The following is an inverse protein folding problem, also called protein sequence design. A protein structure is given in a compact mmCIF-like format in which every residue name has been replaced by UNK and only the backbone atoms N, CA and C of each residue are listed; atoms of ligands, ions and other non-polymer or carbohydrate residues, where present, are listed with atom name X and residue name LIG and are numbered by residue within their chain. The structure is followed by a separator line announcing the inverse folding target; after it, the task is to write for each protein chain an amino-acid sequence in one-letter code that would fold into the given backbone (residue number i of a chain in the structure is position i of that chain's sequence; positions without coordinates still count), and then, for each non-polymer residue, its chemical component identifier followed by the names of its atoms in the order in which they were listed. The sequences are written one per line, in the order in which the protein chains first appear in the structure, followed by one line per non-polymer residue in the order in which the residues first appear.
data_IF_950667211147
#
_entry.id   IF_950667211147
#
_cell.length_a   1.000
_cell.length_b   1.000
_cell.length_c   1.000
_cell.angle_alpha   90.00
_cell.angle_beta   90.00
_cell.angle_gamma   90.00
#
_symmetry.space_group_name_H-M   'P 1'
#
loop_
_entity.id
_entity.type
_entity.pdbx_description
1 polymer ?
#
# COMPACT_ATOMS: atom_id res chain seq x y z
N UNK A 1 -21.43 -8.84 -9.57
CA UNK A 1 -20.13 -8.85 -9.42
C UNK A 1 -19.66 -8.82 -7.57
N UNK A 2 -18.65 -9.67 -7.08
CA UNK A 2 -18.71 -9.90 -5.76
C UNK A 2 -17.26 -8.65 -5.30
N UNK A 3 -17.18 -8.49 -3.90
CA UNK A 3 -15.46 -7.84 -3.55
C UNK A 3 -15.11 -9.32 -2.78
N UNK A 4 -13.99 -9.43 -3.29
CA UNK A 4 -12.99 -10.10 -2.00
C UNK A 4 -11.65 -10.02 -1.78
N UNK A 5 -11.81 -9.52 -0.84
CA UNK A 5 -10.84 -8.99 0.24
C UNK A 5 -9.66 -9.52 0.84
N UNK A 6 -8.34 -9.43 0.80
CA UNK A 6 -7.09 -10.00 1.74
C UNK A 6 -6.41 -8.80 2.55
N UNK A 7 -6.47 -9.04 3.68
CA UNK A 7 -5.73 -8.26 4.46
C UNK A 7 -4.15 -8.65 4.54
N UNK A 8 -3.16 -7.91 4.83
CA UNK A 8 -1.75 -7.66 5.04
C UNK A 8 -1.37 -7.25 5.80
N UNK A 9 0.22 -7.39 6.82
CA UNK A 9 0.56 -6.03 7.23
C UNK A 9 2.05 -6.04 7.34
N UNK A 10 2.60 -4.49 7.68
CA UNK A 10 3.74 -4.65 7.58
C UNK A 10 4.28 -3.58 8.58
N UNK A 11 6.08 -3.65 9.27
CA UNK A 11 6.02 -2.49 9.89
C UNK A 11 7.32 -1.60 9.61
N UNK A 12 7.06 -0.37 9.28
CA UNK A 12 7.66 0.16 8.68
C UNK A 12 8.23 1.64 9.33
N UNK A 13 9.35 2.43 9.13
CA UNK A 13 9.84 3.84 9.41
C UNK A 13 9.64 4.84 8.20
N UNK A 14 9.59 5.78 8.30
CA UNK A 14 9.18 7.00 7.58
C UNK A 14 9.41 8.32 8.09
N UNK A 15 9.43 9.58 7.60
CA UNK A 15 9.28 10.80 7.52
C UNK A 15 9.04 11.51 6.65
N UNK A 16 8.09 12.54 6.91
CA UNK A 16 7.46 13.54 5.93
C UNK A 16 8.45 14.47 5.91
N UNK A 17 8.85 15.02 4.86
CA UNK A 17 10.32 15.85 4.15
C UNK A 17 9.85 16.37 2.55
N UNK A 18 9.59 17.68 2.72
CA UNK A 18 9.93 18.30 1.49
C UNK A 18 11.60 18.92 1.51
N UNK A 19 12.13 18.44 0.93
CA UNK A 19 13.72 19.17 0.53
C UNK A 19 13.79 20.71 0.15
N UNK A 20 12.83 20.64 -0.76
CA UNK A 20 12.97 22.15 -0.97
C UNK A 20 12.48 23.09 -0.02
N UNK A 21 11.46 22.99 1.15
CA UNK A 21 11.21 23.62 2.27
C UNK A 21 12.50 23.81 3.30
N UNK A 22 12.01 24.93 4.15
CA UNK A 22 13.68 25.00 5.15
C UNK A 22 12.59 24.18 6.63
N UNK A 23 13.75 24.24 7.65
CA UNK A 23 12.99 23.19 8.14
C UNK A 23 12.04 23.39 9.66
N UNK A 24 11.80 25.02 9.59
CA UNK A 24 10.66 25.64 10.24
C UNK A 24 9.01 24.95 9.35
N UNK A 25 9.06 25.36 8.18
CA UNK A 25 8.00 25.15 7.19
C UNK A 25 7.56 23.45 7.22
N UNK A 26 8.94 22.90 7.38
CA UNK A 26 8.46 20.97 7.32
C UNK A 26 7.77 20.93 8.91
N UNK A 27 8.30 21.48 9.77
CA UNK A 27 7.99 21.04 11.43
C UNK A 27 6.19 21.73 10.97
N UNK A 28 6.23 23.08 10.87
CA UNK A 28 4.29 23.86 10.71
C UNK A 28 3.75 22.80 9.98
N UNK A 29 3.90 22.08 8.86
CA UNK A 29 3.25 21.61 7.95
C UNK A 29 3.05 20.07 8.47
N UNK A 30 4.23 19.74 8.57
CA UNK A 30 4.24 17.92 8.93
C UNK A 30 4.25 17.46 10.17
N UNK A 31 4.30 18.31 11.00
CA UNK A 31 4.39 18.17 12.44
C UNK A 31 5.61 17.41 13.35
N UNK A 32 5.16 15.86 13.99
CA UNK A 32 5.35 14.83 14.08
C UNK A 32 5.93 14.21 13.33
N UNK A 33 5.68 14.13 12.18
CA UNK A 33 5.96 13.62 11.11
C UNK A 33 7.16 13.98 10.49
N UNK A 34 7.74 14.93 10.53
CA UNK A 34 9.05 15.77 10.56
C UNK A 34 10.10 15.78 11.17
N UNK A 35 9.61 14.80 12.01
CA UNK A 35 10.69 13.90 12.83
C UNK A 35 12.30 13.37 12.41
N UNK A 36 13.02 14.12 12.97
CA UNK A 36 14.90 14.29 12.35
C UNK A 36 14.70 13.08 12.60
N UNK A 37 14.77 12.24 13.42
CA UNK A 37 15.03 10.68 13.99
C UNK A 37 14.12 9.82 13.49
N UNK A 38 13.11 9.81 12.41
CA UNK A 38 12.01 9.37 11.71
C UNK A 38 11.00 8.88 12.55
N UNK A 39 9.96 8.09 12.56
CA UNK A 39 8.87 7.38 13.43
C UNK A 39 8.78 6.34 12.21
N UNK A 40 7.76 5.28 12.93
CA UNK A 40 7.04 4.18 11.92
C UNK A 40 5.79 4.22 12.38
N UNK A 41 5.10 2.81 11.77
CA UNK A 41 3.62 2.84 12.43
C UNK A 41 3.88 0.72 11.53
N UNK A 42 2.96 0.49 12.28
CA UNK A 42 2.72 -0.99 11.63
C UNK A 42 1.00 -0.87 10.97
N UNK A 43 1.21 -0.90 9.35
CA UNK A 43 0.88 -1.14 8.78
C UNK A 43 0.08 -1.53 8.10
N UNK A 44 -1.11 -1.75 7.90
CA UNK A 44 -2.14 -2.94 7.74
C UNK A 44 -2.72 -2.66 5.68
N UNK A 45 -2.59 -3.53 4.89
CA UNK A 45 -2.95 -3.16 3.56
C UNK A 45 -3.88 -4.59 2.90
N UNK A 46 -5.39 -3.49 3.14
CA UNK A 46 -6.27 -4.51 2.36
C UNK A 46 -6.23 -4.14 0.78
N UNK A 47 -6.09 -5.53 -0.01
CA UNK A 47 -5.96 -5.66 -1.20
C UNK A 47 -7.65 -6.28 -1.53
N UNK A 48 -8.21 -5.37 -2.48
CA UNK A 48 -9.93 -5.91 -2.40
C UNK A 48 -9.73 -6.05 -4.27
N UNK A 49 -10.62 -7.28 -4.95
CA UNK A 49 -10.49 -7.66 -6.24
C UNK A 49 -12.20 -7.59 -6.48
N UNK A 50 -12.38 -7.45 -7.59
CA UNK A 50 -13.85 -7.49 -7.93
C UNK A 50 -14.03 -7.87 -8.92
N UNK A 51 -15.40 -9.19 -8.96
CA UNK A 51 -15.64 -9.79 -10.21
C UNK A 51 -16.65 -10.34 -10.22
N UNK A 52 -16.63 -12.02 -11.39
CA UNK A 52 -18.01 -12.64 -10.93
C UNK A 52 -16.95 -13.87 -10.22
N UNK A 53 -17.91 -15.07 -9.92
CA UNK A 53 -17.69 -15.86 -9.11
C UNK A 53 -17.05 -16.54 -10.47
N UNK A 54 -16.21 -17.76 -10.84
CA UNK A 54 -16.11 -18.88 -11.58
C UNK A 54 -17.10 -19.68 -11.56
N UNK A 55 -17.43 -20.79 -12.55
CA UNK A 55 -18.53 -21.44 -12.48
C UNK A 55 -18.09 -22.96 -11.59
N UNK A 56 -17.19 -23.19 -11.61
CA UNK A 56 -16.24 -24.40 -11.45
C UNK A 56 -15.98 -24.24 -9.81
N UNK A 57 -15.84 -23.01 -9.42
CA UNK A 57 -14.86 -23.34 -7.95
C UNK A 57 -15.77 -22.36 -6.97
N UNK A 58 -16.84 -21.28 -7.75
CA UNK A 58 -17.01 -20.11 -6.93
C UNK A 58 -16.04 -19.05 -6.25
N UNK A 59 -14.99 -19.20 -7.06
CA UNK A 59 -14.22 -17.82 -6.84
C UNK A 59 -13.70 -17.03 -7.13
N UNK A 60 -13.82 -15.39 -6.82
CA UNK A 60 -13.25 -14.54 -7.85
C UNK A 60 -11.84 -14.29 -7.93
N UNK A 61 -11.28 -14.71 -7.13
CA UNK A 61 -10.04 -15.16 -6.83
C UNK A 61 -9.54 -16.18 -5.61
N UNK A 62 -7.92 -17.25 -6.30
CA UNK A 62 -7.58 -17.97 -5.62
C UNK A 62 -7.15 -16.61 -4.35
N UNK A 63 -7.30 -17.24 -2.91
CA UNK A 63 -7.28 -16.42 -1.82
C UNK A 63 -5.19 -16.34 -1.53
N UNK A 64 -5.16 -17.56 -1.68
CA UNK A 64 -3.78 -18.27 -1.26
C UNK A 64 -2.74 -17.60 -2.37
N UNK A 65 -2.90 -17.54 -3.78
CA UNK A 65 -2.28 -16.88 -5.37
C UNK A 65 -2.57 -15.36 -5.16
N UNK A 66 -3.57 -14.85 -4.41
CA UNK A 66 -3.64 -13.37 -4.08
C UNK A 66 -2.52 -12.68 -2.77
N UNK A 67 -2.70 -13.38 -1.68
CA UNK A 67 -1.87 -13.35 -0.53
C UNK A 67 -0.28 -13.49 -0.82
N UNK A 68 0.17 -14.71 -1.59
CA UNK A 68 1.67 -14.63 -2.56
C UNK A 68 2.06 -13.57 -3.27
N UNK A 69 1.15 -12.99 -3.80
CA UNK A 69 1.64 -11.89 -4.98
C UNK A 69 1.39 -11.08 -4.44
N UNK A 70 0.74 -10.18 -3.42
CA UNK A 70 0.74 -9.39 -2.80
C UNK A 70 2.44 -9.46 -1.57
N UNK A 71 2.49 -10.56 -0.88
CA UNK A 71 3.45 -10.76 0.17
C UNK A 71 5.23 -10.57 -1.07
N UNK A 72 5.34 -11.22 -2.21
CA UNK A 72 6.22 -11.09 -2.90
C UNK A 72 6.56 -9.94 -3.74
N UNK A 73 5.73 -8.95 -3.95
CA UNK A 73 5.26 -7.76 -4.64
C UNK A 73 5.21 -6.70 -3.83
N UNK A 74 4.95 -6.28 -2.59
CA UNK A 74 4.80 -5.56 -1.82
C UNK A 74 5.34 -5.60 -0.33
N UNK A 75 4.57 -6.76 0.35
CA UNK A 75 5.02 -6.79 1.85
C UNK A 75 6.75 -6.71 1.98
N UNK A 76 7.45 -7.75 1.29
CA UNK A 76 8.81 -8.80 1.32
C UNK A 76 9.63 -7.18 1.23
N UNK A 77 9.20 -6.23 0.34
CA UNK A 77 9.86 -4.66 0.11
C UNK A 77 9.55 -3.85 0.57
N UNK A 78 8.63 -3.55 1.75
CA UNK A 78 8.60 -2.93 2.67
C UNK A 78 8.62 -3.17 4.24
N UNK A 79 8.39 -4.63 4.55
CA UNK A 79 8.13 -4.41 6.25
C UNK A 79 9.91 -4.78 6.86
N UNK A 80 9.85 -4.30 8.01
CA UNK A 80 11.27 -3.77 8.72
C UNK A 80 12.04 -2.94 7.89
N UNK A 81 11.33 -2.59 7.14
CA UNK A 81 12.36 -1.43 6.35
C UNK A 81 11.99 0.16 6.56
N UNK A 82 12.63 0.97 6.38
CA UNK A 82 12.53 2.94 6.24
C UNK A 82 12.17 3.12 4.93
N UNK A 83 11.15 3.60 4.69
CA UNK A 83 10.28 3.67 3.58
C UNK A 83 10.76 4.86 2.56
N UNK A 84 11.81 5.82 2.98
CA UNK A 84 11.95 6.76 2.46
C UNK A 84 13.57 6.72 1.83
N UNK A 85 14.14 5.15 2.58
CA UNK A 85 15.59 4.96 2.15
C UNK A 85 15.95 3.79 1.23
N UNK A 86 15.16 3.01 1.82
CA UNK A 86 15.28 1.78 1.58
C UNK A 86 14.30 0.47 0.90
N UNK A 87 13.20 1.58 0.24
CA UNK A 87 12.40 0.88 -0.83
C UNK A 87 12.92 1.53 -2.10
N UNK A 88 13.17 1.03 -3.18
CA UNK A 88 13.46 1.86 -4.42
C UNK A 88 12.27 2.30 -4.91
N UNK A 89 11.16 1.80 -4.76
CA UNK A 89 9.89 2.88 -6.00
C UNK A 89 10.06 4.26 -4.85
N UNK A 90 10.37 4.02 -3.72
CA UNK A 90 10.07 5.22 -2.90
C UNK A 90 10.78 6.27 -3.07
N UNK A 91 12.35 6.18 -4.04
CA UNK A 91 12.90 7.07 -3.71
C UNK A 91 12.81 8.02 -4.22
N UNK A 92 12.71 9.35 -3.82
CA UNK A 92 12.72 10.52 -4.13
C UNK A 92 11.64 10.78 -4.22
N UNK A 93 10.32 10.29 -3.51
CA UNK A 93 8.78 10.48 -3.35
C UNK A 93 8.83 11.06 -2.03
N UNK A 94 7.49 11.55 -1.89
CA UNK A 94 7.28 11.51 0.04
C UNK A 94 6.53 10.53 0.00
N UNK A 95 7.03 9.98 1.28
CA UNK A 95 6.46 8.54 2.13
C UNK A 95 5.22 9.05 3.16
N UNK A 96 4.00 9.51 2.29
CA UNK A 96 2.66 9.81 2.94
C UNK A 96 2.19 7.94 2.48
N UNK A 97 1.10 7.82 2.99
CA UNK A 97 0.11 6.92 2.91
C UNK A 97 -0.55 7.40 1.31
N UNK A 98 -0.91 7.93 0.96
CA UNK A 98 -1.50 8.39 -0.55
C UNK A 98 -0.60 8.17 -1.02
N UNK A 99 0.64 8.58 -1.34
CA UNK A 99 2.10 7.77 -2.54
C UNK A 99 2.00 6.37 -1.82
N UNK A 100 2.24 5.63 -1.16
CA UNK A 100 2.23 4.81 -0.93
C UNK A 100 1.71 3.61 -1.74
N UNK A 101 0.20 4.10 -1.17
CA UNK A 101 -0.83 3.14 -1.99
C UNK A 101 -1.01 3.54 -3.48
N UNK A 102 -1.05 4.69 -3.76
CA UNK A 102 -0.40 4.86 -5.57
C UNK A 102 0.75 3.61 -6.41
N UNK A 103 1.84 3.83 -5.25
CA UNK A 103 3.16 3.11 -6.07
C UNK A 103 2.54 1.60 -5.89
N UNK A 104 1.65 1.05 -4.26
CA UNK A 104 1.51 -0.13 -4.47
C UNK A 104 0.36 -1.10 -5.47
N UNK A 105 -0.63 0.04 -5.78
CA UNK A 105 -1.14 -0.03 -7.04
C UNK A 105 -0.61 -0.36 -8.07
N UNK A 106 0.23 0.66 -8.54
CA UNK A 106 1.04 0.55 -10.20
C UNK A 106 1.53 -0.92 -10.30
N UNK A 107 2.22 -1.51 -9.08
CA UNK A 107 2.81 -2.82 -8.93
C UNK A 107 1.72 -4.26 -9.05
N UNK A 108 0.51 -3.48 -8.03
CA UNK A 108 -0.20 -4.64 -7.54
C UNK A 108 -1.59 -4.84 -9.21
N UNK A 109 -1.56 -4.13 -9.31
CA UNK A 109 -3.09 -3.73 -10.43
C UNK A 109 -2.74 -5.06 -11.79
N UNK A 110 -1.45 -4.94 -12.70
CA UNK A 110 -0.94 -5.81 -13.76
C UNK A 110 -0.85 -7.29 -13.31
N UNK A 111 -0.56 -7.36 -11.82
CA UNK A 111 0.00 -8.79 -11.41
C UNK A 111 -1.41 -9.32 -10.85
N UNK A 112 -2.34 -8.87 -10.07
CA UNK A 112 -4.10 -8.92 -9.76
C UNK A 112 -4.64 -9.52 -10.87
N UNK A 113 -4.72 -8.46 -12.04
CA UNK A 113 -5.45 -9.15 -13.51
C UNK A 113 -5.07 -10.00 -13.82
N UNK A 114 -3.88 -10.67 -13.77
CA UNK A 114 -3.87 -11.93 -14.42
C UNK A 114 -4.05 -12.76 -13.86
N UNK A 115 -4.32 -12.78 -12.32
CA UNK A 115 -4.86 -14.08 -11.93
C UNK A 115 -6.55 -13.85 -11.13
N UNK A 116 -7.42 -12.86 -12.11
CA UNK A 116 -8.32 -12.68 -11.51
C UNK A 116 -9.28 -12.39 -13.25
N UNK A 117 -9.64 -13.41 -14.16
CA UNK A 117 -10.10 -13.39 -15.23
C UNK A 117 -11.15 -13.00 -15.57
N UNK A 118 -11.80 -12.88 -14.88
CA UNK A 118 -13.57 -12.62 -14.65
C UNK A 118 -13.42 -11.23 -13.50
N UNK A 119 -12.47 -10.47 -13.84
CA UNK A 119 -12.89 -9.15 -12.74
C UNK A 119 -11.06 -8.30 -12.99
N UNK A 120 -10.85 -8.07 -11.59
CA UNK A 120 -9.32 -7.23 -11.45
C UNK A 120 -9.37 -6.69 -9.99
N UNK A 121 -8.46 -5.69 -9.63
CA UNK A 121 -8.04 -4.93 -8.67
C UNK A 121 -9.02 -4.10 -8.68
N UNK A 122 -9.54 -3.83 -7.66
CA UNK A 122 -10.88 -2.61 -7.45
C UNK A 122 -10.30 -1.46 -6.23
N UNK A 123 -9.79 -2.14 -5.26
CA UNK A 123 -9.65 -0.77 -4.19
C UNK A 123 -8.16 -1.30 -3.22
N UNK A 124 -7.42 -0.51 -3.21
CA UNK A 124 -6.63 -0.95 -1.97
C UNK A 124 -6.85 -0.01 -0.64
N UNK A 125 -6.78 -0.25 0.26
CA UNK A 125 -6.97 -0.10 1.80
C UNK A 125 -5.69 0.45 2.66
N UNK A 126 -5.06 1.35 2.87
CA UNK A 126 -4.14 1.33 3.63
C UNK A 126 -4.13 1.77 4.81
N UNK A 127 -4.18 1.47 6.07
CA UNK A 127 -4.36 1.71 7.49
C UNK A 127 -2.66 2.48 7.97
N UNK A 128 -2.51 3.75 8.23
CA UNK A 128 -1.26 3.98 9.08
C UNK A 128 -1.36 3.70 9.94
N UNK A 129 -3.09 4.01 11.06
CA UNK A 129 -2.96 3.62 11.97
C UNK A 129 -4.56 3.16 12.14
N UNK A 130 -5.02 2.61 13.08
CA UNK A 130 -6.91 2.10 13.49
C UNK A 130 -7.49 3.44 13.18
N UNK A 131 -7.29 4.74 13.25
CA UNK A 131 -7.47 6.26 12.71
C UNK A 131 -7.47 6.93 11.43
N UNK A 132 -6.34 6.58 10.95
CA UNK A 132 -5.97 7.21 9.65
C UNK A 132 -5.73 6.33 8.58
N UNK A 133 -6.55 5.91 7.31
CA UNK A 133 -6.51 5.20 6.40
C UNK A 133 -6.81 5.97 4.78
N UNK A 134 -6.25 5.67 3.84
CA UNK A 134 -6.27 5.90 2.49
C UNK A 134 -7.34 4.73 2.27
N UNK A 135 -8.20 5.00 0.66
CA UNK A 135 -8.51 4.13 0.17
C UNK A 135 -8.14 4.46 -1.22
N UNK A 136 -7.63 3.75 -2.11
CA UNK A 136 -7.36 4.05 -3.65
C UNK A 136 -8.27 3.35 -4.29
N UNK A 137 -8.75 3.91 -5.38
CA UNK A 137 -9.22 3.42 -6.59
C UNK A 137 -8.78 2.86 -7.73
N UNK A 138 -7.50 3.44 -8.29
CA UNK A 138 -6.47 3.46 -9.41
C UNK A 138 -7.20 4.76 -10.47
N UNK A 139 -7.51 5.88 -9.63
CA UNK A 139 -7.82 6.91 -10.73
C UNK A 139 -6.52 7.98 -10.42
#
# INVERSE_FOLDING_TARGET
MIHVSRKEHFNAAHKLWNPNWTEERNKEVFGPCANANWHGHNFELIVTVKGLPDEDTGFVVDLKALSTLIRTLVIDKVDHKNLNVDVDFMQGKMASCENLVMEFWKILQPAVNKITPHGGLYKLKLYETPRNFVDYYGE
#
